data_IF_228532225797
#
_entry.id   IF_228532225797
#
_cell.length_a   1.000
_cell.length_b   1.000
_cell.length_c   1.000
_cell.angle_alpha   90.00
_cell.angle_beta   90.00
_cell.angle_gamma   90.00
#
_symmetry.space_group_name_H-M   'P 1'
#
loop_
_entity.id
_entity.type
_entity.pdbx_description
1 polymer ?
#
# COMPACT_ATOMS: atom_id res chain seq x y z
N UNK A 1 23.74 -27.27 -44.09
CA UNK A 1 23.11 -28.08 -44.95
C UNK A 1 21.78 -26.97 -45.22
N UNK A 2 21.82 -25.71 -45.91
CA UNK A 2 20.59 -25.11 -46.72
C UNK A 2 20.72 -24.83 -47.70
N UNK A 3 20.09 -24.70 -48.96
CA UNK A 3 20.14 -24.37 -50.35
C UNK A 3 19.29 -23.00 -50.59
N UNK A 4 19.77 -22.09 -51.11
CA UNK A 4 19.16 -21.16 -51.95
C UNK A 4 19.33 -21.00 -53.38
N UNK A 5 18.22 -20.99 -53.92
CA UNK A 5 18.32 -20.54 -55.50
C UNK A 5 18.02 -19.52 -55.90
N UNK A 6 18.85 -18.62 -56.40
CA UNK A 6 18.26 -17.78 -57.97
C UNK A 6 19.03 -18.30 -58.86
N UNK A 7 18.14 -17.70 -60.46
CA UNK A 7 19.10 -17.61 -61.92
C UNK A 7 18.52 -16.42 -62.36
N UNK A 8 19.34 -15.49 -63.59
CA UNK A 8 20.97 -15.47 -63.92
C UNK A 8 20.71 -14.58 -64.68
N UNK A 9 22.01 -13.82 -65.38
CA UNK A 9 22.03 -12.81 -66.47
C UNK A 9 23.43 -12.85 -66.60
N UNK A 10 23.82 -13.59 -67.74
CA UNK A 10 25.09 -13.15 -68.26
C UNK A 10 26.30 -12.22 -67.72
N UNK A 11 27.74 -12.91 -67.83
CA UNK A 11 29.12 -12.52 -67.77
C UNK A 11 30.05 -13.37 -67.55
N UNK A 12 30.79 -13.84 -68.83
CA UNK A 12 32.12 -14.87 -68.37
C UNK A 12 33.17 -13.69 -68.17
N UNK A 13 33.53 -13.86 -66.62
CA UNK A 13 34.92 -13.53 -66.57
C UNK A 13 34.43 -14.26 -64.80
N UNK A 14 35.90 -14.69 -65.08
CA UNK A 14 36.02 -15.65 -63.55
C UNK A 14 37.08 -14.51 -62.76
N UNK A 15 36.35 -14.25 -61.88
CA UNK A 15 37.38 -13.53 -60.48
C UNK A 15 38.00 -14.69 -59.56
N UNK A 16 39.43 -14.46 -59.56
CA UNK A 16 40.28 -15.15 -58.40
C UNK A 16 40.04 -14.56 -57.24
N UNK A 17 39.48 -14.81 -56.94
CA UNK A 17 39.43 -14.56 -55.04
C UNK A 17 40.56 -15.49 -54.25
N UNK A 18 41.74 -13.96 -54.01
CA UNK A 18 42.58 -14.67 -53.34
C UNK A 18 42.82 -14.29 -52.04
N UNK A 19 42.08 -15.43 -51.12
CA UNK A 19 41.94 -15.35 -49.87
C UNK A 19 43.69 -14.83 -49.19
N UNK A 20 43.43 -13.50 -48.94
CA UNK A 20 44.69 -12.81 -47.97
C UNK A 20 43.79 -13.31 -46.33
N UNK A 21 44.27 -14.22 -45.95
CA UNK A 21 43.98 -14.38 -44.49
C UNK A 21 45.00 -13.41 -43.45
N UNK A 22 44.37 -12.53 -43.48
CA UNK A 22 45.05 -11.66 -42.48
C UNK A 22 45.06 -12.13 -40.70
N UNK A 23 46.12 -12.77 -40.38
CA UNK A 23 46.43 -13.19 -39.40
C UNK A 23 46.50 -12.11 -38.08
N UNK A 24 45.62 -11.23 -37.46
CA UNK A 24 45.58 -10.00 -36.25
C UNK A 24 46.16 -11.00 -35.33
N UNK A 25 47.62 -11.08 -35.15
CA UNK A 25 48.40 -11.67 -33.75
C UNK A 25 48.43 -10.11 -32.77
N UNK A 26 46.86 -10.12 -31.88
CA UNK A 26 46.59 -9.67 -30.69
C UNK A 26 47.82 -9.61 -30.13
N UNK A 27 48.78 -8.86 -30.05
CA UNK A 27 50.05 -8.32 -28.80
C UNK A 27 48.96 -8.40 -27.50
N UNK A 28 49.07 -9.23 -27.21
CA UNK A 28 48.28 -9.58 -25.29
C UNK A 28 49.44 -8.98 -24.40
N UNK A 29 49.45 -7.61 -23.89
CA UNK A 29 50.10 -7.13 -22.89
C UNK A 29 50.86 -8.03 -22.02
N UNK A 30 52.16 -8.41 -21.72
CA UNK A 30 52.66 -9.02 -20.94
C UNK A 30 51.78 -8.52 -19.05
N UNK A 31 50.87 -9.20 -18.72
CA UNK A 31 50.51 -8.41 -17.30
C UNK A 31 51.33 -8.83 -16.22
N UNK A 32 51.88 -7.67 -16.17
CA UNK A 32 52.58 -7.79 -14.53
C UNK A 32 51.45 -7.89 -13.88
N UNK A 33 51.75 -8.42 -12.77
CA UNK A 33 50.84 -8.73 -11.86
C UNK A 33 50.99 -8.07 -10.63
N UNK A 34 49.78 -6.83 -10.70
CA UNK A 34 49.82 -6.11 -9.53
C UNK A 34 48.99 -6.63 -8.60
N UNK A 35 49.62 -7.07 -7.77
CA UNK A 35 48.67 -7.90 -6.16
C UNK A 35 47.90 -6.57 -5.74
N UNK A 36 46.97 -5.50 -6.25
CA UNK A 36 45.98 -4.94 -5.53
C UNK A 36 44.88 -5.72 -5.24
N UNK A 37 45.25 -6.45 -4.22
CA UNK A 37 43.74 -7.03 -3.66
C UNK A 37 43.89 -8.66 -3.05
N UNK A 38 45.13 -9.03 -3.29
CA UNK A 38 45.14 -10.08 -2.47
C UNK A 38 44.93 -10.11 -1.05
N UNK A 39 44.43 -10.95 -0.93
CA UNK A 39 43.58 -11.25 0.41
C UNK A 39 44.43 -11.63 1.75
N UNK A 40 45.81 -12.10 0.98
CA UNK A 40 47.36 -12.29 1.69
C UNK A 40 47.66 -10.92 1.90
N UNK A 41 47.41 -10.19 2.95
CA UNK A 41 48.64 -9.43 3.57
C UNK A 41 49.69 -10.45 4.31
N UNK A 42 50.45 -9.71 3.43
CA UNK A 42 52.01 -10.36 3.39
C UNK A 42 52.10 -11.09 4.82
N UNK A 43 52.03 -12.50 4.99
CA UNK A 43 51.82 -13.10 5.93
C UNK A 43 53.62 -13.58 6.10
N UNK A 44 53.84 -12.33 7.05
CA UNK A 44 55.13 -12.67 7.77
C UNK A 44 55.69 -13.73 8.70
N UNK A 45 54.56 -14.56 8.90
CA UNK A 45 55.04 -15.96 9.54
C UNK A 45 54.07 -16.79 9.19
N UNK A 46 54.83 -18.04 9.05
CA UNK A 46 54.59 -18.95 7.81
C UNK A 46 53.55 -20.06 9.10
N UNK A 47 53.79 -20.19 10.08
CA UNK A 47 52.88 -20.87 11.34
C UNK A 47 51.70 -21.07 11.04
N UNK A 48 50.66 -20.63 10.23
CA UNK A 48 49.15 -20.74 9.95
C UNK A 48 48.14 -20.59 11.04
N UNK A 49 47.39 -20.78 11.23
CA UNK A 49 45.99 -20.90 12.26
C UNK A 49 46.06 -22.04 13.44
N UNK A 50 47.78 -21.89 14.11
CA UNK A 50 48.19 -22.65 15.32
C UNK A 50 47.84 -21.92 16.29
N UNK A 51 47.58 -22.40 17.61
CA UNK A 51 47.34 -22.34 18.99
C UNK A 51 48.56 -21.50 19.21
N UNK A 52 48.78 -20.43 20.04
CA UNK A 52 50.01 -19.38 19.99
C UNK A 52 50.75 -20.16 21.87
N UNK A 53 49.85 -20.81 22.12
CA UNK A 53 50.31 -21.38 23.48
C UNK A 53 51.58 -22.14 23.51
N UNK A 54 51.37 -22.82 22.36
CA UNK A 54 52.66 -24.01 22.10
C UNK A 54 53.88 -23.18 21.80
N UNK A 55 53.79 -21.88 21.26
CA UNK A 55 55.28 -21.23 21.38
C UNK A 55 55.53 -20.49 22.90
N UNK A 56 54.92 -20.16 23.76
CA UNK A 56 55.18 -19.70 25.01
C UNK A 56 56.44 -19.81 25.58
N UNK A 57 56.81 -20.94 25.72
CA UNK A 57 58.15 -21.34 26.30
C UNK A 57 59.58 -21.08 25.60
N UNK A 58 59.39 -21.19 24.11
CA UNK A 58 59.90 -20.91 23.16
C UNK A 58 60.39 -19.43 22.92
N UNK A 59 61.90 -18.66 22.63
CA UNK A 59 61.96 -17.23 22.38
C UNK A 59 61.64 -16.75 21.02
N UNK A 60 60.89 -18.01 19.66
CA UNK A 60 60.89 -17.57 18.69
C UNK A 60 59.10 -18.00 18.67
N UNK A 61 58.53 -17.87 17.59
CA UNK A 61 57.58 -17.82 17.26
C UNK A 61 57.58 -18.55 15.86
N UNK A 62 58.32 -19.78 15.10
CA UNK A 62 57.94 -20.34 14.21
C UNK A 62 59.23 -20.12 13.18
N UNK A 63 59.03 -20.25 12.25
CA UNK A 63 60.60 -20.39 11.07
C UNK A 63 60.19 -19.74 10.25
N UNK A 64 60.60 -19.02 9.39
CA UNK A 64 60.18 -18.18 7.92
C UNK A 64 60.29 -19.56 6.75
N UNK A 65 60.13 -18.68 5.42
CA UNK A 65 60.01 -19.95 4.22
C UNK A 65 61.73 -20.69 4.02
N UNK A 66 62.76 -19.88 4.24
CA UNK A 66 63.84 -19.85 4.55
C UNK A 66 64.76 -21.31 5.46
N UNK A 67 63.85 -21.06 6.52
CA UNK A 67 63.99 -21.73 8.16
C UNK A 67 64.83 -21.09 8.75
N UNK A 68 64.94 -19.68 8.94
CA UNK A 68 65.40 -18.55 10.14
C UNK A 68 63.86 -18.24 11.11
N UNK A 69 64.73 -18.70 12.43
CA UNK A 69 63.82 -18.86 13.49
C UNK A 69 63.27 -16.84 13.90
N UNK A 70 61.80 -16.93 13.73
CA UNK A 70 61.38 -15.80 13.66
C UNK A 70 61.43 -15.29 15.18
N UNK A 71 62.19 -14.32 16.10
CA UNK A 71 61.99 -14.11 17.20
C UNK A 71 61.45 -13.43 17.93
N UNK A 72 60.54 -13.57 19.28
CA UNK A 72 59.62 -12.89 19.86
C UNK A 72 60.00 -11.04 20.29
N UNK A 73 59.41 -10.40 19.79
CA UNK A 73 60.06 -9.16 20.34
C UNK A 73 60.99 -9.05 21.68
N UNK A 74 62.04 -8.56 22.20
CA UNK A 74 62.54 -8.81 23.50
C UNK A 74 62.41 -8.66 24.48
N UNK A 75 61.54 -7.80 24.64
CA UNK A 75 60.44 -7.56 25.92
C UNK A 75 58.82 -8.08 25.96
N UNK A 76 59.14 -9.61 26.65
CA UNK A 76 57.45 -9.86 26.86
C UNK A 76 57.33 -8.62 28.05
N UNK A 77 56.30 -8.12 28.20
CA UNK A 77 55.80 -7.22 29.05
C UNK A 77 55.38 -8.26 30.68
N UNK A 78 56.00 -7.76 31.54
CA UNK A 78 55.64 -8.04 33.04
C UNK A 78 53.72 -7.50 33.25
N UNK A 79 53.29 -8.59 34.29
CA UNK A 79 52.42 -8.10 34.38
C UNK A 79 51.97 -6.37 35.03
N UNK A 80 52.95 -6.37 35.78
CA UNK A 80 53.15 -4.58 35.97
C UNK A 80 53.27 -3.80 34.93
N UNK A 81 53.73 -4.28 33.87
CA UNK A 81 53.62 -3.39 32.96
C UNK A 81 52.58 -3.28 32.26
N UNK A 82 51.80 -4.25 32.12
CA UNK A 82 50.21 -4.50 31.04
C UNK A 82 49.31 -3.63 32.53
N UNK A 83 49.80 -3.74 33.40
CA UNK A 83 48.94 -3.02 34.67
C UNK A 83 49.14 -1.34 34.27
N UNK A 84 50.37 -1.45 34.06
CA UNK A 84 51.02 0.54 34.04
C UNK A 84 50.28 1.13 32.69
N UNK A 85 50.44 0.03 31.78
CA UNK A 85 49.72 0.61 30.25
C UNK A 85 48.50 0.65 30.62
N UNK A 86 48.20 -0.28 30.95
CA UNK A 86 46.15 0.41 31.61
C UNK A 86 45.75 1.26 31.84
N UNK A 87 46.64 1.57 33.12
CA UNK A 87 46.35 3.00 33.98
C UNK A 87 46.50 4.49 33.13
N UNK A 88 48.22 4.00 32.18
CA UNK A 88 48.32 5.16 31.91
C UNK A 88 48.43 6.02 30.65
N UNK A 89 48.16 4.66 29.83
CA UNK A 89 48.07 5.18 28.56
C UNK A 89 46.63 5.22 27.95
N UNK A 90 46.53 6.89 27.20
CA UNK A 90 45.03 7.22 26.97
C UNK A 90 44.46 6.11 25.70
N UNK A 91 45.48 5.76 24.75
CA UNK A 91 45.36 4.75 23.59
C UNK A 91 45.23 3.54 24.24
N UNK A 92 45.38 3.09 24.97
CA UNK A 92 45.16 1.69 25.71
C UNK A 92 43.54 0.92 25.07
N UNK A 93 42.71 1.29 24.88
CA UNK A 93 41.68 0.93 24.56
C UNK A 93 41.86 0.93 22.96
N UNK A 94 42.48 0.96 22.04
CA UNK A 94 42.78 1.42 20.86
C UNK A 94 43.85 -0.02 20.28
N UNK A 95 44.32 -0.20 21.22
CA UNK A 95 45.13 -0.94 20.84
C UNK A 95 45.15 -2.49 20.92
N UNK A 96 45.01 -3.29 19.62
CA UNK A 96 45.06 -4.51 19.45
C UNK A 96 46.42 -5.51 19.71
N UNK A 97 46.38 -6.75 19.64
CA UNK A 97 47.26 -7.38 19.81
C UNK A 97 47.31 -8.40 18.35
N UNK A 98 48.69 -8.05 17.83
CA UNK A 98 48.82 -8.93 16.37
C UNK A 98 48.87 -10.53 16.86
N UNK A 99 47.85 -11.18 16.22
CA UNK A 99 48.36 -12.91 16.97
C UNK A 99 49.66 -13.52 16.16
N UNK A 100 50.01 -12.51 15.13
CA UNK A 100 51.17 -13.71 14.77
C UNK A 100 52.29 -13.26 15.31
N UNK A 101 52.74 -11.87 15.53
CA UNK A 101 53.58 -11.19 15.70
C UNK A 101 53.55 -10.99 17.50
N UNK A 102 52.85 -11.02 18.29
CA UNK A 102 52.63 -10.50 19.37
C UNK A 102 52.98 -9.33 19.73
N UNK A 103 52.88 -8.23 18.48
CA UNK A 103 53.07 -6.87 18.39
C UNK A 103 51.88 -6.11 18.66
N UNK A 104 51.94 -4.99 19.92
CA UNK A 104 50.72 -4.10 19.70
C UNK A 104 50.27 -3.19 18.51
N UNK A 105 49.47 -3.28 18.07
CA UNK A 105 49.32 -2.63 16.72
C UNK A 105 47.79 -1.32 17.19
N UNK A 106 48.09 -0.08 17.41
CA UNK A 106 46.95 0.85 17.78
C UNK A 106 45.95 1.18 16.37
N UNK A 107 45.31 0.43 16.36
CA UNK A 107 44.26 1.34 15.24
C UNK A 107 44.24 2.80 14.51
N UNK A 108 44.28 3.17 13.50
CA UNK A 108 44.26 4.09 12.89
C UNK A 108 42.88 4.49 13.34
N UNK A 109 43.12 6.40 13.16
CA UNK A 109 41.52 6.75 13.12
C UNK A 109 40.42 6.25 12.00
N UNK A 110 41.07 6.16 10.78
CA UNK A 110 40.14 5.73 10.35
C UNK A 110 39.61 4.50 9.99
N UNK A 111 40.45 3.43 10.78
CA UNK A 111 40.16 2.05 10.82
C UNK A 111 38.67 2.14 12.04
N UNK A 112 38.70 2.89 13.05
CA UNK A 112 38.19 3.15 13.78
C UNK A 112 36.97 3.64 14.05
N UNK A 113 37.05 4.63 13.15
CA UNK A 113 35.99 5.38 12.26
C UNK A 113 34.60 4.53 11.22
N UNK A 114 35.47 3.31 10.62
CA UNK A 114 35.05 2.31 9.91
C UNK A 114 33.77 1.26 10.40
N UNK A 115 35.28 1.25 11.87
CA UNK A 115 34.22 0.11 12.90
C UNK A 115 32.73 0.40 13.44
N UNK A 116 33.11 2.22 13.92
CA UNK A 116 32.16 2.55 14.65
C UNK A 116 31.22 2.81 13.40
N UNK A 117 31.15 2.97 11.98
CA UNK A 117 30.19 3.35 11.10
C UNK A 117 29.64 1.57 10.67
N UNK A 118 30.51 1.10 10.48
CA UNK A 118 29.74 -0.49 10.99
C UNK A 118 28.45 -1.14 12.00
N UNK A 119 29.56 -0.72 12.77
CA UNK A 119 28.38 -1.16 14.32
C UNK A 119 27.43 -0.37 14.14
N UNK A 120 27.34 1.19 13.75
CA UNK A 120 26.05 1.83 13.67
C UNK A 120 25.44 1.22 12.51
N UNK A 121 25.49 0.46 11.26
CA UNK A 121 24.80 -0.09 10.39
C UNK A 121 24.89 1.02 9.30
N UNK A 122 25.87 2.12 9.06
CA UNK A 122 26.28 2.91 8.30
C UNK A 122 27.21 2.18 7.18
N UNK A 123 27.42 3.08 5.72
CA UNK A 123 27.99 2.55 4.66
C UNK A 123 29.92 2.70 4.82
N UNK A 124 30.49 1.59 4.78
CA UNK A 124 31.82 1.91 5.37
C UNK A 124 32.73 2.72 4.52
N UNK A 125 32.55 2.94 3.07
CA UNK A 125 33.16 4.22 2.27
C UNK A 125 32.23 5.54 2.64
N UNK A 126 32.87 6.58 3.08
CA UNK A 126 32.85 7.73 2.92
C UNK A 126 31.71 8.30 1.78
N UNK A 127 32.80 7.63 0.72
CA UNK A 127 31.78 8.54 -0.41
C UNK A 127 30.61 8.04 -1.03
N UNK A 128 30.05 6.94 -0.58
CA UNK A 128 29.25 5.84 -1.03
C UNK A 128 28.16 6.67 -1.02
N UNK A 129 27.00 7.47 -1.76
CA UNK A 129 25.68 8.03 -2.14
C UNK A 129 24.62 6.36 -1.36
N UNK A 130 23.89 6.61 -1.33
CA UNK A 130 22.67 5.58 -0.63
C UNK A 130 21.26 5.98 -1.64
N UNK A 131 21.80 7.05 -2.28
CA UNK A 131 20.08 7.55 -2.74
C UNK A 131 20.45 8.14 -4.62
N UNK A 132 21.44 7.62 -5.37
CA UNK A 132 21.80 7.70 -6.77
C UNK A 132 20.91 7.80 -7.35
N UNK A 133 20.04 8.51 -8.31
CA UNK A 133 18.85 8.42 -8.52
C UNK A 133 19.23 7.23 -9.86
N UNK A 134 17.95 6.93 -10.17
CA UNK A 134 18.05 5.47 -11.42
C UNK A 134 18.18 6.16 -12.51
N UNK A 135 19.30 5.57 -13.11
CA UNK A 135 19.80 5.92 -14.46
C UNK A 135 18.85 5.06 -15.33
N UNK A 136 18.04 5.60 -16.20
CA UNK A 136 17.27 4.67 -16.85
C UNK A 136 18.26 4.18 -18.62
N UNK A 137 19.23 2.79 -18.24
CA UNK A 137 19.66 2.65 -19.45
C UNK A 137 19.30 2.19 -20.45
N UNK A 138 18.19 2.18 -20.36
CA UNK A 138 17.20 1.08 -21.64
C UNK A 138 16.01 1.54 -22.19
N UNK A 139 15.23 2.10 -21.16
CA UNK A 139 13.61 2.86 -21.64
C UNK A 139 13.52 3.69 -22.16
N UNK A 140 14.71 4.79 -22.54
CA UNK A 140 15.12 5.79 -23.85
C UNK A 140 14.47 5.18 -24.63
N UNK A 141 15.01 4.39 -25.10
CA UNK A 141 14.85 3.58 -26.20
C UNK A 141 13.27 3.08 -26.94
N UNK A 142 12.53 4.13 -27.46
CA UNK A 142 11.37 3.88 -28.09
C UNK A 142 11.03 2.16 -29.18
N UNK A 143 10.43 1.15 -28.58
CA UNK A 143 10.70 -0.18 -29.65
C UNK A 143 9.41 -0.07 -30.66
N UNK A 144 9.66 -0.13 -31.88
CA UNK A 144 8.92 0.32 -32.88
C UNK A 144 7.99 -1.10 -32.90
N UNK A 145 8.22 -2.27 -33.07
CA UNK A 145 7.89 -3.53 -33.25
C UNK A 145 7.26 -4.53 -31.53
N UNK A 146 6.54 -5.20 -31.37
CA UNK A 146 5.92 -5.64 -30.29
C UNK A 146 7.11 -6.76 -30.10
N UNK A 147 8.09 -7.33 -28.67
CA UNK A 147 8.89 -8.40 -28.19
C UNK A 147 8.65 -9.72 -29.21
N UNK A 148 7.34 -10.27 -29.37
CA UNK A 148 7.16 -11.16 -29.62
C UNK A 148 6.51 -11.09 -31.22
N UNK A 149 7.07 -11.74 -32.26
CA UNK A 149 5.80 -11.78 -33.46
C UNK A 149 5.22 -13.11 -33.98
N UNK A 150 4.29 -13.65 -32.84
CA UNK A 150 3.23 -14.48 -32.89
C UNK A 150 2.25 -14.15 -33.42
N UNK A 151 1.75 -15.22 -34.46
CA UNK A 151 0.60 -15.09 -35.01
C UNK A 151 -0.72 -14.99 -34.42
N UNK A 152 -1.64 -14.39 -34.42
CA UNK A 152 -3.09 -14.30 -33.99
C UNK A 152 -3.99 -15.61 -33.97
N UNK A 153 -4.63 -15.95 -32.80
CA UNK A 153 -5.19 -17.00 -32.87
C UNK A 153 -6.69 -16.56 -33.88
N UNK A 154 -7.20 -17.98 -34.53
CA UNK A 154 -8.47 -17.37 -35.03
C UNK A 154 -9.59 -17.13 -34.11
N UNK A 155 -9.50 -17.70 -33.13
CA UNK A 155 -10.74 -17.42 -32.23
C UNK A 155 -10.81 -16.07 -31.70
N UNK A 156 -10.23 -14.99 -31.83
CA UNK A 156 -9.80 -13.65 -31.35
C UNK A 156 -10.37 -12.85 -32.47
N UNK A 157 -10.88 -14.11 -33.89
CA UNK A 157 -11.32 -13.00 -34.61
C UNK A 157 -12.94 -13.84 -35.18
N UNK A 158 -13.37 -15.14 -34.68
CA UNK A 158 -14.43 -15.54 -34.87
C UNK A 158 -14.98 -15.53 -33.94
N UNK A 159 -16.71 -15.55 -33.96
CA UNK A 159 -17.30 -15.76 -32.28
C UNK A 159 -17.25 -16.78 -31.77
N UNK A 160 -17.03 -16.34 -30.36
CA UNK A 160 -16.77 -17.51 -29.56
C UNK A 160 -17.34 -18.64 -29.24
N UNK A 161 -16.90 -19.61 -29.41
CA UNK A 161 -17.14 -20.84 -29.24
C UNK A 161 -17.92 -21.44 -27.98
N UNK A 162 -17.51 -20.97 -26.74
CA UNK A 162 -18.29 -20.96 -25.57
C UNK A 162 -19.74 -20.21 -25.58
N UNK A 163 -19.98 -18.97 -25.89
CA UNK A 163 -21.22 -18.60 -26.09
C UNK A 163 -21.59 -19.55 -26.61
N UNK A 164 -21.41 -19.73 -28.08
CA UNK A 164 -22.03 -21.08 -28.58
C UNK A 164 -22.86 -22.27 -27.38
N UNK A 165 -21.62 -22.47 -27.15
CA UNK A 165 -22.04 -23.74 -26.21
C UNK A 165 -23.17 -23.03 -24.96
N UNK A 166 -23.02 -22.06 -24.44
CA UNK A 166 -23.58 -22.04 -23.43
C UNK A 166 -25.12 -21.19 -24.19
N UNK A 167 -25.08 -20.69 -25.03
CA UNK A 167 -26.53 -20.49 -25.82
C UNK A 167 -27.31 -21.93 -26.22
N UNK A 168 -26.54 -22.90 -26.76
CA UNK A 168 -27.01 -24.37 -26.96
C UNK A 168 -27.64 -24.96 -25.99
N UNK A 169 -26.99 -25.18 -24.93
CA UNK A 169 -27.46 -25.54 -23.48
C UNK A 169 -28.73 -24.78 -22.97
N UNK A 170 -29.15 -23.30 -23.07
CA UNK A 170 -29.86 -22.82 -22.91
C UNK A 170 -31.32 -23.29 -24.10
N UNK A 171 -30.96 -23.54 -25.08
CA UNK A 171 -31.71 -23.53 -26.37
C UNK A 171 -32.47 -25.05 -25.72
N UNK A 172 -31.76 -25.80 -25.45
CA UNK A 172 -31.58 -27.04 -24.83
C UNK A 172 -33.19 -27.18 -23.77
N UNK A 173 -32.57 -26.45 -22.88
CA UNK A 173 -33.84 -25.76 -21.47
C UNK A 173 -35.01 -25.60 -21.65
N UNK A 174 -34.74 -24.34 -23.13
CA UNK A 174 -36.25 -23.94 -23.54
C UNK A 174 -37.23 -25.12 -24.51
N UNK A 175 -36.29 -25.69 -25.19
CA UNK A 175 -36.75 -27.71 -25.67
C UNK A 175 -37.60 -28.27 -24.87
N UNK A 176 -36.72 -28.40 -23.48
CA UNK A 176 -37.34 -29.26 -22.86
C UNK A 176 -37.82 -28.61 -22.14
N UNK A 177 -38.58 -27.42 -22.14
CA UNK A 177 -39.25 -26.68 -21.14
C UNK A 177 -39.31 -25.62 -19.74
N UNK A 178 -37.86 -26.23 -19.57
CA UNK A 178 -37.49 -26.24 -17.78
C UNK A 178 -37.27 -24.63 -17.93
N UNK A 179 -37.04 -23.85 -19.19
CA UNK A 179 -36.82 -22.49 -19.25
C UNK A 179 -38.22 -21.54 -20.30
N UNK A 180 -38.64 -20.88 -19.78
CA UNK A 180 -39.75 -20.22 -20.65
C UNK A 180 -39.08 -18.92 -20.90
N UNK A 181 -39.21 -18.76 -22.31
CA UNK A 181 -38.31 -17.29 -22.57
C UNK A 181 -39.96 -16.63 -22.17
N UNK A 182 -39.21 -15.18 -21.59
CA UNK A 182 -40.36 -13.94 -21.06
C UNK A 182 -41.18 -13.95 -22.12
N UNK A 183 -42.29 -13.82 -22.15
CA UNK A 183 -43.46 -13.32 -22.15
C UNK A 183 -43.50 -12.11 -22.88
N UNK A 184 -43.70 -11.19 -23.37
CA UNK A 184 -44.19 -9.67 -23.65
C UNK A 184 -45.36 -9.42 -22.72
N UNK A 185 -44.61 -8.78 -21.90
CA UNK A 185 -46.05 -8.22 -20.25
C UNK A 185 -47.40 -7.74 -21.39
N UNK A 186 -48.12 -8.01 -21.07
CA UNK A 186 -49.66 -7.42 -21.42
C UNK A 186 -49.96 -6.16 -20.93
N UNK A 187 -50.02 -4.98 -21.44
CA UNK A 187 -50.00 -4.05 -20.83
C UNK A 187 -51.81 -3.91 -20.64
N UNK A 188 -51.94 -5.11 -19.97
CA UNK A 188 -53.94 -4.75 -19.74
C UNK A 188 -53.53 -4.15 -18.02
N UNK A 189 -53.99 -3.19 -17.75
CA UNK A 189 -53.89 -2.41 -16.06
C UNK A 189 -55.53 -3.44 -15.49
N UNK A 190 -54.79 -4.17 -14.83
CA UNK A 190 -55.45 -4.77 -13.75
C UNK A 190 -56.33 -3.92 -13.12
N UNK A 191 -56.77 -3.03 -13.40
CA UNK A 191 -57.51 -2.54 -12.43
C UNK A 191 -59.19 -3.75 -12.15
N UNK A 192 -59.73 -3.78 -11.17
CA UNK A 192 -60.79 -4.60 -10.32
C UNK A 192 -61.50 -3.73 -10.30
N UNK A 193 -63.00 -3.73 -10.37
CA UNK A 193 -63.75 -2.62 -9.73
C UNK A 193 -63.93 -3.35 -8.44
N UNK A 194 -63.33 -2.56 -7.39
CA UNK A 194 -63.67 -2.73 -6.15
C UNK A 194 -65.04 -2.59 -5.49
N UNK A 195 -65.91 -1.70 -6.49
CA UNK A 195 -67.09 -0.98 -5.21
C UNK A 195 -68.22 -2.02 -6.66
N UNK A 196 -67.95 -2.79 -7.51
CA UNK A 196 -69.22 -3.61 -8.19
C UNK A 196 -69.85 -4.15 -7.03
N UNK A 197 -70.01 -4.03 -5.79
CA UNK A 197 -70.85 -4.97 -5.26
C UNK A 197 -71.27 -4.09 -4.27
N UNK A 198 -70.38 -3.29 -3.96
CA UNK A 198 -71.42 -2.23 -3.05
C UNK A 198 -72.79 -1.52 -3.15
N UNK A 199 -73.90 -2.19 -2.71
CA UNK A 199 -75.33 -1.09 -2.62
C UNK A 199 -75.30 0.19 -2.52
N UNK A 200 -75.67 0.64 -3.41
CA UNK A 200 -75.49 2.25 -3.47
C UNK A 200 -76.42 2.75 -1.85
N UNK A 201 -77.63 2.10 -1.42
CA UNK A 201 -78.35 2.20 -0.60
C UNK A 201 -77.83 1.46 0.68
N UNK A 202 -76.51 0.89 0.78
CA UNK A 202 -76.20 0.21 1.83
C UNK A 202 -75.63 0.91 3.41
N UNK A 203 -76.61 1.59 3.93
CA UNK A 203 -76.84 2.45 5.12
C UNK A 203 -75.28 1.55 6.03
N UNK A 204 -75.15 1.10 6.20
CA UNK A 204 -74.50 -0.10 7.00
C UNK A 204 -72.40 0.88 7.27
N UNK A 205 -72.79 1.53 6.03
CA UNK A 205 -71.47 2.23 5.73
C UNK A 205 -71.14 3.72 6.55
N UNK A 206 -72.10 3.82 7.71
CA UNK A 206 -72.61 5.34 8.29
C UNK A 206 -71.63 4.19 10.05
N UNK A 207 -70.44 4.91 9.65
CA UNK A 207 -69.07 4.58 11.04
C UNK A 207 -69.98 5.09 11.98
N UNK A 208 -70.09 3.86 13.20
CA UNK A 208 -70.35 4.39 14.71
C UNK A 208 -70.30 5.84 15.23
N UNK A 209 -69.16 6.64 14.73
CA UNK A 209 -68.71 7.73 15.10
C UNK A 209 -68.85 8.62 13.57
N UNK A 210 -69.36 9.96 13.62
CA UNK A 210 -69.72 10.93 12.70
C UNK A 210 -68.45 12.05 12.73
N UNK A 211 -67.95 10.94 11.26
CA UNK A 211 -66.45 11.71 10.49
C UNK A 211 -67.37 12.73 9.74
N UNK A 212 -67.17 14.35 10.34
CA UNK A 212 -67.64 15.18 9.79
C UNK A 212 -67.27 15.66 8.19
N UNK A 213 -67.56 15.56 6.67
CA UNK A 213 -67.12 15.79 5.61
C UNK A 213 -65.81 16.80 5.38
N UNK A 214 -65.11 16.44 5.13
CA UNK A 214 -64.34 17.36 4.64
C UNK A 214 -64.54 18.99 3.88
N UNK A 215 -64.68 19.64 4.40
CA UNK A 215 -64.83 21.28 3.71
C UNK A 215 -64.46 21.51 2.97
N UNK A 216 -65.03 21.13 1.54
CA UNK A 216 -64.92 21.55 0.53
C UNK A 216 -64.68 23.30 0.50
N UNK A 217 -63.79 23.80 -0.31
CA UNK A 217 -64.01 25.15 -0.39
C UNK A 217 -65.40 25.77 -1.53
N UNK A 218 -65.75 26.73 -1.07
CA UNK A 218 -67.15 27.62 -1.24
C UNK A 218 -67.09 27.89 -2.82
N UNK A 219 -67.58 27.78 -4.05
CA UNK A 219 -67.54 28.02 -5.24
C UNK A 219 -67.29 29.83 -4.93
N UNK A 220 -66.07 29.89 -5.73
CA UNK A 220 -65.68 30.97 -5.48
C UNK A 220 -65.84 32.22 -7.00
N UNK A 221 -65.85 33.14 -6.48
CA UNK A 221 -65.31 34.68 -7.99
C UNK A 221 -63.95 34.55 -7.86
N UNK A 222 -62.75 34.34 -7.38
CA UNK A 222 -61.53 34.69 -7.08
C UNK A 222 -60.77 34.80 -8.23
N UNK A 223 -61.27 33.50 -9.42
CA UNK A 223 -60.76 33.22 -10.73
C UNK A 223 -61.46 34.28 -11.98
N UNK A 224 -62.38 35.10 -11.61
CA UNK A 224 -63.11 36.30 -12.36
C UNK A 224 -62.09 37.04 -12.87
N UNK A 225 -62.00 37.08 -13.91
CA UNK A 225 -60.69 37.94 -14.49
C UNK A 225 -61.73 39.79 -14.43
N UNK A 226 -62.83 39.69 -13.94
CA UNK A 226 -63.47 41.18 -14.14
C UNK A 226 -64.59 41.09 -13.36
N UNK A 227 -64.00 41.34 -11.88
CA UNK A 227 -64.38 41.12 -10.43
C UNK A 227 -65.33 42.93 -10.54
N UNK A 228 -66.36 42.93 -9.78
CA UNK A 228 -66.70 44.23 -9.09
C UNK A 228 -65.98 44.98 -8.81
N UNK A 229 -65.71 46.37 -8.17
CA UNK A 229 -64.55 47.18 -8.16
C UNK A 229 -64.89 46.96 -6.65
N UNK A 230 -65.94 46.42 -5.97
CA UNK A 230 -65.77 46.30 -4.34
C UNK A 230 -65.05 45.01 -3.95
N UNK A 231 -64.59 44.25 -4.79
CA UNK A 231 -63.69 43.27 -4.61
C UNK A 231 -62.28 43.21 -4.78
N UNK A 232 -61.75 44.59 -5.34
CA UNK A 232 -60.51 45.22 -5.23
C UNK A 232 -60.16 45.76 -4.27
N UNK A 233 -58.90 45.16 -3.40
CA UNK A 233 -58.65 45.42 -2.30
C UNK A 233 -57.93 47.10 -2.73
N UNK A 234 -58.48 47.73 -1.49
CA UNK A 234 -58.35 49.22 -1.19
C UNK A 234 -56.84 48.91 -1.15
N UNK A 235 -55.96 50.21 -1.40
CA UNK A 235 -54.69 50.10 -1.10
C UNK A 235 -54.17 50.31 0.51
N UNK A 236 -55.42 50.42 1.29
CA UNK A 236 -54.97 50.63 2.93
C UNK A 236 -54.71 48.59 3.09
N UNK A 237 -55.82 47.90 2.92
CA UNK A 237 -56.22 46.52 2.83
C UNK A 237 -55.11 45.48 2.51
N UNK A 238 -54.27 45.98 0.83
CA UNK A 238 -53.58 44.84 0.81
C UNK A 238 -51.92 45.75 0.95
N UNK A 239 -51.73 46.82 1.85
CA UNK A 239 -51.23 46.74 2.84
C UNK A 239 -50.89 45.99 3.90
N UNK A 240 -52.44 46.01 4.53
CA UNK A 240 -52.67 44.82 5.83
C UNK A 240 -51.86 43.46 5.83
N UNK A 241 -52.62 43.34 3.97
CA UNK A 241 -52.69 41.78 3.58
C UNK A 241 -51.02 41.28 3.44
N UNK A 242 -50.55 42.08 3.24
CA UNK A 242 -49.19 42.04 3.01
C UNK A 242 -48.32 42.05 4.09
N UNK A 243 -48.73 43.06 5.35
CA UNK A 243 -48.00 42.60 6.65
C UNK A 243 -48.10 41.35 7.14
N UNK A 244 -49.34 40.68 7.22
CA UNK A 244 -49.83 39.50 8.22
C UNK A 244 -49.22 38.63 6.93
N UNK A 245 -48.67 37.91 5.58
CA UNK A 245 -48.58 36.90 4.76
C UNK A 245 -47.10 37.05 4.66
N UNK A 246 -46.29 36.76 6.27
CA UNK A 246 -45.23 36.80 6.52
C UNK A 246 -44.62 35.20 6.20
N UNK A 247 -43.51 35.28 5.24
CA UNK A 247 -42.43 33.74 5.57
C UNK A 247 -42.77 32.99 6.50
N UNK A 248 -43.29 31.68 6.32
CA UNK A 248 -42.89 30.77 7.46
C UNK A 248 -41.06 30.71 7.93
N UNK A 249 -40.64 31.24 6.82
CA UNK A 249 -39.07 31.36 7.33
C UNK A 249 -38.59 32.32 8.20
N UNK A 250 -39.35 33.33 8.05
CA UNK A 250 -38.69 34.48 8.88
C UNK A 250 -39.17 34.72 10.30
N UNK A 251 -39.84 33.69 10.94
CA UNK A 251 -40.52 33.27 11.90
C UNK A 251 -39.69 32.72 12.62
N UNK A 252 -38.36 31.59 12.15
CA UNK A 252 -37.17 31.21 12.71
C UNK A 252 -36.18 32.46 13.21
N UNK A 253 -35.93 32.18 14.27
CA UNK A 253 -34.24 33.79 14.92
C UNK A 253 -33.15 32.98 13.89
N UNK A 254 -32.56 34.10 13.49
CA UNK A 254 -31.24 33.73 12.82
C UNK A 254 -30.03 33.11 13.20
N UNK A 255 -30.05 31.53 13.56
CA UNK A 255 -29.15 30.81 14.46
C UNK A 255 -27.71 30.72 13.23
N UNK A 256 -26.75 30.82 14.46
CA UNK A 256 -25.23 29.97 13.50
C UNK A 256 -25.44 28.91 12.86
N UNK A 257 -25.13 28.35 11.88
CA UNK A 257 -24.80 27.56 10.87
C UNK A 257 -24.27 25.88 11.88
N UNK A 258 -25.05 25.28 12.06
CA UNK A 258 -24.13 23.87 12.88
C UNK A 258 -22.74 23.88 12.47
N UNK A 259 -22.16 23.98 11.22
CA UNK A 259 -20.83 23.52 10.76
C UNK A 259 -19.91 24.65 11.68
N UNK A 260 -20.49 25.80 11.87
CA UNK A 260 -19.30 27.05 12.21
C UNK A 260 -19.32 26.79 13.85
N UNK A 261 -19.46 25.80 14.38
CA UNK A 261 -19.49 25.45 16.21
C UNK A 261 -18.87 24.35 16.35
N UNK A 262 -17.88 23.77 15.00
CA UNK A 262 -17.25 22.36 15.56
C UNK A 262 -16.08 23.09 16.17
N UNK A 263 -15.81 21.96 17.12
CA UNK A 263 -15.97 20.39 17.61
C UNK A 263 -17.50 20.05 18.18
N UNK A 264 -17.87 19.09 17.76
CA UNK A 264 -19.12 18.17 18.76
C UNK A 264 -18.97 16.94 17.84
N UNK A 265 -19.35 16.05 18.85
CA UNK A 265 -19.66 14.43 18.36
C UNK A 265 -20.79 14.20 17.39
N UNK A 266 -20.09 13.53 15.88
CA UNK A 266 -21.18 13.51 15.06
C UNK A 266 -21.76 12.14 14.89
N UNK A 267 -21.12 11.56 15.36
CA UNK A 267 -20.97 9.41 15.05
C UNK A 267 -20.82 8.89 16.53
N UNK A 268 -21.45 7.55 16.64
CA UNK A 268 -21.23 6.89 17.59
C UNK A 268 -19.80 5.80 17.27
N UNK A 269 -19.01 6.53 18.59
CA UNK A 269 -17.83 5.90 18.19
C UNK A 269 -16.88 4.01 18.82
N UNK A 270 -17.81 4.29 19.73
CA UNK A 270 -17.73 2.91 20.78
C UNK A 270 -19.00 2.28 21.74
N UNK A 271 -19.09 1.10 21.32
CA UNK A 271 -20.03 0.76 22.23
C UNK A 271 -19.62 -0.43 23.25
N UNK A 272 -20.37 -0.16 24.80
CA UNK A 272 -19.65 -1.10 25.62
C UNK A 272 -21.16 -1.80 25.98
N UNK A 273 -20.53 -3.08 25.62
CA UNK A 273 -21.95 -4.16 26.05
C UNK A 273 -21.15 -4.97 27.00
N UNK A 274 -22.33 -5.12 27.75
CA UNK A 274 -21.74 -6.43 28.89
C UNK A 274 -23.32 -6.36 30.46
N UNK A 275 -23.99 -4.99 30.07
CA UNK A 275 -25.21 -5.02 30.91
C UNK A 275 -26.11 -5.88 30.59
N UNK A 276 -26.86 -6.85 31.37
CA UNK A 276 -27.92 -7.62 31.21
C UNK A 276 -29.43 -6.60 30.89
N UNK A 277 -29.01 -5.64 31.49
CA UNK A 277 -30.38 -5.07 31.91
C UNK A 277 -30.17 -2.99 30.80
N UNK A 278 -31.59 -2.61 31.32
CA UNK A 278 -31.20 -1.12 30.52
C UNK A 278 -30.32 -0.19 31.64
N UNK A 279 -29.18 0.22 30.66
CA UNK A 279 -28.48 1.65 31.56
C UNK A 279 -29.15 2.67 31.95
N UNK A 280 -29.09 3.30 33.18
CA UNK A 280 -29.84 4.17 33.56
C UNK A 280 -29.29 5.68 33.90
N UNK A 281 -28.32 5.10 34.77
CA UNK A 281 -27.33 6.24 34.56
C UNK A 281 -25.70 6.36 34.25
N UNK A 282 -24.80 7.15 33.93
CA UNK A 282 -23.45 6.90 33.48
C UNK A 282 -22.97 8.49 34.17
N UNK A 283 -21.49 8.46 34.85
CA UNK A 283 -20.58 9.08 35.21
C UNK A 283 -19.24 8.69 34.89
N UNK A 284 -18.91 9.98 34.02
CA UNK A 284 -17.47 10.47 33.44
C UNK A 284 -16.32 10.50 34.70
N UNK A 285 -15.77 9.78 35.04
CA UNK A 285 -14.42 10.44 36.12
C UNK A 285 -13.85 12.19 35.68
N UNK A 286 -13.45 13.08 36.57
CA UNK A 286 -13.04 13.74 36.30
C UNK A 286 -11.70 13.63 35.47
N UNK A 287 -10.43 12.88 35.49
CA UNK A 287 -9.98 12.46 34.24
C UNK A 287 -10.02 11.82 33.13
N UNK A 288 -11.12 11.45 33.17
CA UNK A 288 -11.88 11.13 31.42
C UNK A 288 -11.40 9.74 31.40
N UNK A 289 -10.54 8.95 31.94
CA UNK A 289 -10.28 7.91 31.75
C UNK A 289 -11.58 6.81 32.24
N UNK A 290 -12.29 6.72 32.99
CA UNK A 290 -13.13 5.88 34.01
C UNK A 290 -14.81 6.53 33.15
N UNK A 291 -15.34 5.28 32.99
CA UNK A 291 -17.03 5.49 32.92
C UNK A 291 -17.58 4.26 33.77
N UNK A 292 -18.34 4.57 34.46
CA UNK A 292 -19.08 4.09 35.44
C UNK A 292 -20.57 4.08 34.70
N UNK A 293 -21.56 3.28 34.59
CA UNK A 293 -22.61 2.48 34.34
C UNK A 293 -23.14 1.64 35.42
N UNK A 294 -24.71 2.68 35.34
CA UNK A 294 -25.43 2.35 36.42
C UNK A 294 -26.65 1.36 35.97
N UNK A 295 -26.67 0.24 36.54
CA UNK A 295 -28.49 -0.82 36.28
C UNK A 295 -29.10 -0.93 37.24
N UNK A 296 -30.43 -1.52 37.00
CA UNK A 296 -31.16 -1.99 38.22
C UNK A 296 -30.81 -3.36 38.67
N UNK A 297 -30.26 -4.01 38.09
CA UNK A 297 -30.08 -5.57 38.74
C UNK A 297 -28.47 -5.77 39.15
N UNK A 298 -28.29 -6.05 40.52
CA UNK A 298 -26.80 -6.67 41.03
C UNK A 298 -26.08 -7.32 39.76
N UNK A 299 -25.07 -6.52 39.64
CA UNK A 299 -23.72 -7.62 39.14
C UNK A 299 -23.65 -8.86 39.94
N UNK A 300 -24.33 -9.83 39.67
CA UNK A 300 -23.60 -11.32 40.51
C UNK A 300 -22.39 -11.27 40.37
N UNK A 301 -21.36 -11.20 40.87
CA UNK A 301 -19.39 -11.90 40.66
C UNK A 301 -19.29 -13.30 41.76
N UNK A 302 -19.09 -14.00 41.14
CA UNK A 302 -18.41 -14.94 42.18
C UNK A 302 -16.77 -15.14 41.21
N UNK A 303 -16.11 -14.86 42.31
CA UNK A 303 -14.52 -14.82 41.98
C UNK A 303 -14.63 -16.27 41.55
N UNK A 304 -13.53 -16.72 40.56
CA UNK A 304 -13.00 -17.94 40.91
C UNK A 304 -11.80 -18.15 41.22
N UNK A 305 -11.87 -18.46 42.32
CA UNK A 305 -10.95 -19.42 43.21
C UNK A 305 -9.21 -19.36 42.58
#
# INVERSE_FOLDING_TARGET
MWRWSWAQVGGTGTPKIHKITAKIRGIMAKIHGIAAGDVEMDIRNTVGNIPMEWYQDFPHVGYDLDGKKIYKPLRSKDELDLFLEKMENPEYWRTVQDRQTGAEVALSEEQLELVRRLQRGHFGDVSFDPYEPSVDFFTHEVRIHPVTNRPADKRSFIPSLVEKEKVSKLVHAIKMGWIQPRKPKENVPTFYDLWAREDPNSVLGRHKMHVPAPKMPLPGHAESYNPPPEFLLSPEEELAWQQVNVDPEDLIPKLPRPRDLQPFPTTQALIYRGHSSLVRTLSISPSGQWLVSGTDLPLDWEFPG
#
